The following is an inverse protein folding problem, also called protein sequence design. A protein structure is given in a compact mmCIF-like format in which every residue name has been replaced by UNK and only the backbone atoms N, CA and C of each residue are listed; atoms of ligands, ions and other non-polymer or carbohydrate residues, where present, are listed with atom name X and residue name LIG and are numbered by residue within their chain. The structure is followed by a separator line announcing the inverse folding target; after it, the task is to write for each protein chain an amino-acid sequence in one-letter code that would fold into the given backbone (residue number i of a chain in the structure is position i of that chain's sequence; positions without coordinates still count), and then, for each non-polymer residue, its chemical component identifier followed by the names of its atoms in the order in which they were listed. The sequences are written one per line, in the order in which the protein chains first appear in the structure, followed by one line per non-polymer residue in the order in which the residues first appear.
data_IF_601831636643
#
_entry.id   IF_601831636643
#
_cell.length_a   1.000
_cell.length_b   1.000
_cell.length_c   1.000
_cell.angle_alpha   90.00
_cell.angle_beta   90.00
_cell.angle_gamma   90.00
#
_symmetry.space_group_name_H-M   'P 1'
#
loop_
_entity.id
_entity.type
_entity.pdbx_description
1 polymer ?
#
# COMPACT_ATOMS: atom_id res chain seq x y z
N UNK A 1 7.85 1.60 23.56
CA UNK A 1 9.16 1.28 23.16
C UNK A 1 8.98 2.02 21.30
N UNK A 2 9.30 2.67 21.18
CA UNK A 2 9.29 3.11 19.65
C UNK A 2 10.45 2.01 19.22
N UNK A 3 9.59 1.02 18.05
CA UNK A 3 10.41 -0.30 17.32
C UNK A 3 11.27 0.89 15.96
N UNK A 4 12.16 1.24 16.58
CA UNK A 4 12.61 1.68 15.08
C UNK A 4 12.81 0.88 14.17
N UNK A 5 11.78 0.77 12.99
CA UNK A 5 11.40 0.10 11.91
C UNK A 5 12.77 0.14 11.10
N UNK A 6 13.79 -0.51 11.39
CA UNK A 6 14.68 -0.60 10.14
C UNK A 6 15.19 -2.46 10.31
N UNK A 7 13.92 -3.26 10.20
CA UNK A 7 13.64 -4.18 9.79
C UNK A 7 13.90 -4.18 7.94
N UNK A 8 14.99 -5.19 7.11
CA UNK A 8 15.13 -5.23 5.68
C UNK A 8 13.66 -5.51 5.42
N UNK A 9 12.64 -4.63 5.20
CA UNK A 9 11.57 -5.00 4.49
C UNK A 9 11.80 -5.39 2.89
N UNK A 10 11.17 -7.30 2.78
CA UNK A 10 11.22 -7.19 1.02
C UNK A 10 10.48 -6.35 0.51
N UNK A 11 10.97 -6.29 -0.87
CA UNK A 11 9.48 -5.62 -1.55
C UNK A 11 8.27 -5.83 -1.68
N UNK A 12 7.99 -7.16 -1.61
CA UNK A 12 6.51 -7.89 -1.48
C UNK A 12 6.31 -7.31 -0.10
N UNK A 13 7.07 -7.95 1.21
CA UNK A 13 6.42 -7.33 2.57
C UNK A 13 5.87 -5.96 2.59
N UNK A 14 6.97 -5.05 1.49
CA UNK A 14 6.65 -3.38 1.55
C UNK A 14 5.10 -3.10 0.90
N UNK A 15 5.60 -3.87 -0.01
CA UNK A 15 3.75 -4.11 -0.83
C UNK A 15 2.37 -4.39 -0.16
N UNK A 16 2.93 -5.61 0.41
CA UNK A 16 1.62 -6.31 1.36
C UNK A 16 1.34 -5.26 2.17
N UNK A 17 1.74 -4.71 3.04
CA UNK A 17 1.91 -3.79 4.32
C UNK A 17 1.40 -2.53 3.77
N UNK A 18 1.64 -1.76 3.05
CA UNK A 18 0.95 -0.42 2.08
C UNK A 18 -0.50 -0.83 1.92
N UNK A 19 -0.81 -2.33 1.27
CA UNK A 19 -1.92 -2.75 0.85
C UNK A 19 -3.02 -3.04 1.91
N UNK A 20 -2.86 -3.68 3.36
CA UNK A 20 -3.29 -3.86 4.40
C UNK A 20 -3.47 -2.28 5.07
N UNK A 21 -2.70 -1.52 5.00
CA UNK A 21 -3.03 0.07 5.63
C UNK A 21 -4.01 0.71 4.67
N UNK A 22 -3.94 0.56 3.44
CA UNK A 22 -4.81 1.17 2.92
C UNK A 22 -6.19 0.62 2.53
N UNK A 23 -5.97 -0.91 2.56
CA UNK A 23 -7.74 -1.48 2.69
C UNK A 23 -8.62 -1.26 4.03
N UNK A 24 -7.91 -1.36 5.51
CA UNK A 24 -8.25 -0.52 6.75
C UNK A 24 -8.29 1.19 6.83
N UNK A 25 -8.14 1.93 6.01
CA UNK A 25 -8.04 3.41 5.74
C UNK A 25 -9.48 3.47 4.99
N UNK A 26 -9.58 2.76 4.01
CA UNK A 26 -10.67 2.95 3.45
C UNK A 26 -11.91 2.09 3.93
N UNK A 27 -11.75 1.50 4.98
CA UNK A 27 -13.17 0.65 5.50
C UNK A 27 -13.75 2.16 6.47
N UNK A 28 -13.34 3.64 6.64
CA UNK A 28 -13.62 4.49 7.37
C UNK A 28 -13.85 5.59 6.80
N UNK A 29 -13.81 5.79 4.99
CA UNK A 29 -14.06 7.05 5.01
C UNK A 29 -14.26 6.62 3.18
N UNK A 30 -15.44 7.67 3.48
CA UNK A 30 -16.65 7.29 2.46
C UNK A 30 -16.27 7.83 0.51
N UNK A 31 -15.33 8.69 0.82
CA UNK A 31 -14.82 9.71 -0.46
C UNK A 31 -13.93 9.57 -1.35
N UNK A 32 -12.99 8.13 -0.89
CA UNK A 32 -11.54 8.14 -1.41
C UNK A 32 -12.42 6.56 -2.16
N UNK A 33 -13.15 6.86 -3.29
CA UNK A 33 -13.46 5.10 -3.61
C UNK A 33 -13.32 4.99 -5.03
N UNK A 34 -12.43 4.76 -5.39
CA UNK A 34 -12.28 4.53 -6.79
C UNK A 34 -11.01 3.88 -7.02
N UNK A 35 -9.65 4.21 -6.74
CA UNK A 35 -8.40 3.17 -6.57
C UNK A 35 -7.49 3.73 -6.04
N UNK A 36 -6.45 2.72 -5.62
CA UNK A 36 -5.48 3.25 -4.80
C UNK A 36 -4.29 2.37 -6.34
N UNK A 37 -3.37 3.41 -6.67
CA UNK A 37 -2.17 3.37 -6.95
C UNK A 37 -1.10 3.22 -6.39
N UNK A 38 -0.41 2.10 -6.07
CA UNK A 38 1.16 1.60 -5.79
C UNK A 38 2.29 2.06 -6.73
N UNK A 39 3.05 2.78 -6.77
CA UNK A 39 4.26 3.00 -7.41
C UNK A 39 5.55 2.24 -6.55
N UNK A 40 6.33 0.83 -7.19
CA UNK A 40 7.15 1.06 -6.88
C UNK A 40 8.33 0.89 -7.72
N UNK A 41 8.98 2.19 -7.30
CA UNK A 41 10.65 2.60 -8.33
C UNK A 41 11.48 1.61 -7.68
N UNK A 42 12.14 0.62 -8.50
CA UNK A 42 13.95 -0.22 -8.11
C UNK A 42 15.01 0.51 -9.10
N UNK A 43 15.83 0.06 -8.92
CA UNK A 43 16.93 0.22 -10.10
C UNK A 43 16.55 -0.54 -11.29
N UNK A 44 15.66 -1.74 -11.56
CA UNK A 44 15.71 -1.99 -12.56
C UNK A 44 14.37 -0.90 -13.46
N UNK A 45 13.50 -0.59 -12.64
CA UNK A 45 12.51 0.42 -12.83
C UNK A 45 11.51 0.82 -12.42
N UNK A 46 9.98 1.02 -12.95
CA UNK A 46 9.17 1.84 -12.45
C UNK A 46 7.89 0.48 -12.55
N UNK A 47 7.22 -0.04 -11.29
CA UNK A 47 5.97 -0.83 -11.08
C UNK A 47 5.15 -0.29 -10.71
N UNK A 48 4.09 -0.56 -11.36
CA UNK A 48 2.70 -0.01 -10.98
C UNK A 48 1.80 -0.88 -10.62
N UNK A 49 0.76 -0.69 -9.33
CA UNK A 49 0.09 -1.69 -9.18
C UNK A 49 -0.96 -1.13 -8.70
N UNK A 50 -2.33 -1.13 -9.19
CA UNK A 50 -3.95 -0.50 -8.93
C UNK A 50 -4.35 -1.50 -8.08
N UNK A 51 -5.12 -1.11 -7.28
CA UNK A 51 -5.98 -2.02 -5.81
C UNK A 51 -7.43 -0.87 -6.28
N UNK A 52 -8.42 -1.89 -6.81
CA UNK A 52 -9.84 -1.11 -6.62
C UNK A 52 -10.27 -1.72 -5.19
N UNK A 53 -10.57 -0.27 -4.48
CA UNK A 53 -11.09 -0.88 -2.90
C UNK A 53 -12.38 -0.74 -3.25
N UNK A 54 -13.17 -1.79 -2.37
CA UNK A 54 -14.27 -2.26 -2.21
C UNK A 54 -15.53 -0.65 -2.00
N UNK A 55 -16.92 -0.48 -3.07
CA UNK A 55 -17.70 0.29 -3.45
C UNK A 55 -19.25 0.12 -2.38
N UNK A 56 -18.68 -0.01 -1.26
CA UNK A 56 -20.10 -0.34 -0.17
C UNK A 56 -20.82 0.44 0.36
#
# INVERSE_FOLDING_TARGET
CMQDAVTPLSESEAVDLVKDVFASATERDIYTGDKVEIVVINKAGTRREYIELRKD
#
